data_IF_998623918872
#
_entry.id   IF_998623918872
#
_cell.length_a   1.000
_cell.length_b   1.000
_cell.length_c   1.000
_cell.angle_alpha   90.00
_cell.angle_beta   90.00
_cell.angle_gamma   90.00
#
_symmetry.space_group_name_H-M   'P 1'
#
loop_
_entity.id
_entity.type
_entity.pdbx_description
1 polymer ?
#
# COMPACT_ATOMS: atom_id res chain seq x y z
N UNK A 1 2.94 22.85 28.75
CA UNK A 1 3.67 23.03 27.49
C UNK A 1 3.85 22.08 26.80
N UNK A 2 2.89 21.92 25.98
CA UNK A 2 2.86 21.15 24.53
C UNK A 2 3.45 20.76 23.87
N UNK A 3 4.61 19.64 23.89
CA UNK A 3 5.63 19.30 23.42
C UNK A 3 5.11 19.39 21.66
N UNK A 4 5.46 20.03 21.01
CA UNK A 4 6.11 20.29 19.65
C UNK A 4 5.07 19.21 18.62
N UNK A 5 4.30 19.19 18.48
CA UNK A 5 4.09 18.08 17.17
C UNK A 5 4.60 18.12 16.32
N UNK A 6 5.99 17.37 15.88
CA UNK A 6 6.86 17.69 14.69
C UNK A 6 5.53 16.70 13.51
N UNK A 7 6.01 18.32 12.50
CA UNK A 7 5.60 17.88 11.37
C UNK A 7 6.58 17.19 10.34
N UNK A 8 6.06 15.25 10.72
CA UNK A 8 6.34 14.84 9.63
C UNK A 8 6.16 15.43 8.15
N UNK A 9 7.32 15.56 7.64
CA UNK A 9 6.76 15.72 6.33
C UNK A 9 6.57 14.78 5.66
N UNK A 10 5.57 13.95 5.89
CA UNK A 10 4.68 12.98 5.31
C UNK A 10 4.25 12.66 4.04
N UNK A 11 5.49 11.75 3.28
CA UNK A 11 5.92 11.99 1.96
C UNK A 11 5.02 12.41 1.09
N UNK A 12 5.03 12.64 -0.31
CA UNK A 12 3.99 13.74 -1.19
C UNK A 12 2.91 12.40 -1.35
N UNK A 13 2.04 12.65 -1.46
CA UNK A 13 0.54 11.26 -1.08
C UNK A 13 0.75 10.49 -2.47
N UNK A 14 0.92 11.33 -3.33
CA UNK A 14 1.35 10.87 -5.22
C UNK A 14 2.56 9.61 -4.91
N UNK A 15 3.57 10.07 -4.04
CA UNK A 15 4.56 9.05 -4.12
C UNK A 15 4.10 7.65 -3.59
N UNK A 16 3.36 7.88 -2.70
CA UNK A 16 2.90 6.58 -1.75
C UNK A 16 1.50 5.83 -2.86
N UNK A 17 1.01 6.94 -3.14
CA UNK A 17 0.05 6.32 -4.72
C UNK A 17 0.69 5.36 -5.05
N UNK A 18 1.26 5.97 -5.55
CA UNK A 18 2.89 4.96 -6.97
C UNK A 18 3.05 3.85 -6.40
N UNK A 19 3.92 4.11 -5.03
CA UNK A 19 4.70 2.83 -4.48
C UNK A 19 3.32 1.44 -3.74
N UNK A 20 1.73 2.00 -3.58
CA UNK A 20 0.98 0.95 -3.40
C UNK A 20 0.55 0.06 -4.57
N UNK A 21 0.68 0.91 -5.95
CA UNK A 21 0.10 0.52 -7.18
C UNK A 21 1.69 -0.18 -8.01
N UNK A 22 2.75 -0.05 -7.47
CA UNK A 22 3.75 -0.67 -7.74
C UNK A 22 4.11 -2.11 -6.98
N UNK A 23 4.00 -2.58 -5.50
CA UNK A 23 3.53 -3.18 -4.65
C UNK A 23 2.32 -4.32 -5.29
N UNK A 24 1.37 -3.79 -5.55
CA UNK A 24 -0.14 -4.36 -6.24
C UNK A 24 0.30 -5.20 -7.25
N UNK A 25 1.17 -4.74 -8.64
CA UNK A 25 1.29 -5.32 -9.29
C UNK A 25 2.91 -6.26 -9.51
N UNK A 26 3.38 -5.99 -8.13
CA UNK A 26 4.89 -6.92 -8.09
C UNK A 26 4.07 -7.94 -7.09
N UNK A 27 2.73 -8.00 -6.59
CA UNK A 27 2.00 -8.93 -6.04
C UNK A 27 0.74 -9.74 -6.84
N UNK A 28 1.09 -9.62 -8.20
CA UNK A 28 0.27 -10.21 -8.92
C UNK A 28 -1.64 -9.28 -8.27
N UNK A 29 -1.74 -8.41 -7.73
CA UNK A 29 -3.25 -7.89 -7.10
C UNK A 29 -3.67 -6.78 -8.07
N UNK A 30 -4.23 -6.70 -8.59
CA UNK A 30 -5.31 -6.31 -9.63
C UNK A 30 -5.81 -5.05 -8.98
N UNK A 31 -5.32 -4.09 -8.41
CA UNK A 31 -6.58 -3.18 -7.59
C UNK A 31 -7.38 -2.92 -8.25
N UNK A 32 -7.39 -2.11 -9.81
CA UNK A 32 -7.97 -1.51 -10.58
C UNK A 32 -9.48 -2.45 -10.80
N UNK A 33 -9.43 -3.87 -11.31
CA UNK A 33 -10.51 -5.22 -11.02
C UNK A 33 -11.15 -4.92 -9.92
N UNK A 34 -10.42 -5.38 -8.80
CA UNK A 34 -10.53 -5.27 -7.25
C UNK A 34 -11.81 -3.92 -6.75
N UNK A 35 -11.58 -3.04 -7.26
CA UNK A 35 -12.13 -1.90 -7.61
C UNK A 35 -13.25 -2.06 -8.61
N UNK A 36 -13.39 -2.33 -9.29
CA UNK A 36 -14.40 -2.39 -10.31
C UNK A 36 -15.91 -3.65 -9.92
N UNK A 37 -15.14 -4.87 -9.11
CA UNK A 37 -15.32 -5.66 -9.01
C UNK A 37 -16.56 -5.33 -7.20
N UNK A 38 -16.16 -4.37 -6.71
CA UNK A 38 -16.75 -3.66 -5.39
C UNK A 38 -15.75 -4.06 -4.61
N UNK A 39 -14.83 -5.19 -4.90
CA UNK A 39 -13.96 -5.70 -3.55
C UNK A 39 -13.26 -4.41 -3.01
N UNK A 40 -12.71 -3.75 -3.26
CA UNK A 40 -12.20 -2.67 -2.85
C UNK A 40 -12.38 -1.36 -3.16
N UNK A 41 -13.19 -0.93 -2.05
CA UNK A 41 -13.69 0.53 -2.07
C UNK A 41 -12.65 1.90 -2.76
N UNK A 42 -13.48 3.08 -2.81
CA UNK A 42 -12.06 4.11 -2.93
C UNK A 42 -11.84 4.76 -1.48
N UNK A 43 -12.70 4.43 -0.50
CA UNK A 43 -12.37 4.88 1.04
C UNK A 43 -11.08 3.43 1.29
N UNK A 44 -11.74 2.51 1.11
CA UNK A 44 -10.38 1.67 1.45
C UNK A 44 -9.16 1.95 0.91
N UNK A 45 -8.87 2.07 -0.40
CA UNK A 45 -7.91 2.42 -0.90
C UNK A 45 -6.93 4.19 -0.51
N UNK A 46 -7.85 4.75 -0.37
CA UNK A 46 -7.45 5.68 0.35
C UNK A 46 -6.91 5.07 1.79
N UNK A 47 -7.07 4.72 3.01
CA UNK A 47 -6.92 3.91 3.51
C UNK A 47 -5.31 3.04 3.39
N UNK A 48 -5.29 2.49 2.29
CA UNK A 48 -4.25 1.84 1.96
C UNK A 48 -3.15 2.70 1.79
N UNK A 49 -2.88 4.27 1.39
CA UNK A 49 -2.30 4.62 0.71
C UNK A 49 -2.42 5.77 2.15
N UNK A 50 -2.70 6.09 3.02
CA UNK A 50 -2.31 6.58 3.94
C UNK A 50 -1.82 5.65 4.94
N UNK A 51 -2.28 4.47 5.12
CA UNK A 51 -1.26 3.08 6.20
C UNK A 51 0.31 3.79 5.73
N UNK A 52 -0.01 3.51 3.91
CA UNK A 52 1.79 3.41 3.84
C UNK A 52 2.26 4.73 3.76
N UNK A 53 1.72 5.62 3.76
CA UNK A 53 2.07 6.78 4.22
C UNK A 53 2.43 6.93 5.30
N UNK A 54 2.16 6.13 6.33
CA UNK A 54 2.92 6.37 7.42
C UNK A 54 3.69 5.51 7.95
N UNK A 55 4.00 4.01 7.11
CA UNK A 55 4.76 3.24 7.16
C UNK A 55 6.50 3.67 7.58
N UNK A 56 7.26 2.38 8.35
CA UNK A 56 8.70 3.21 8.49
C UNK A 56 9.33 2.82 7.23
N UNK A 57 8.79 1.82 6.87
CA UNK A 57 9.76 0.75 5.75
C UNK A 57 9.15 1.98 4.30
N UNK A 58 8.54 2.77 4.51
CA UNK A 58 8.34 2.96 2.62
C UNK A 58 9.38 3.85 2.03
N UNK A 59 10.41 4.34 2.51
CA UNK A 59 11.32 4.38 1.93
C UNK A 59 12.41 3.56 1.59
N UNK A 60 12.67 2.09 1.80
CA UNK A 60 13.46 1.55 1.79
C UNK A 60 12.55 0.37 0.20
N UNK A 61 11.10 0.75 0.71
CA UNK A 61 10.36 0.20 -0.32
C UNK A 61 10.43 0.31 -2.00
N UNK A 62 11.07 1.22 -1.99
CA UNK A 62 11.11 1.73 -3.36
C UNK A 62 12.32 0.88 -3.72
N UNK A 63 13.53 0.79 -3.59
CA UNK A 63 14.75 -0.11 -3.70
C UNK A 63 14.22 -1.32 -4.04
N UNK A 64 13.59 -1.44 -2.65
CA UNK A 64 12.95 -3.55 -3.05
C UNK A 64 12.35 -3.77 -4.14
N UNK A 65 11.06 -2.81 -4.46
CA UNK A 65 10.39 -3.54 -5.51
C UNK A 65 11.13 -2.63 -7.20
N UNK A 66 12.60 -2.41 -7.07
CA UNK A 66 13.19 -2.37 -8.53
C UNK A 66 13.67 -3.33 -8.06
N UNK A 67 14.37 -4.55 -6.99
CA UNK A 67 15.37 -5.33 -7.38
C UNK A 67 13.83 -6.82 -7.45
N UNK A 68 12.95 -6.59 -7.68
CA UNK A 68 11.54 -7.64 -7.57
C UNK A 68 10.32 -6.97 -8.35
N UNK A 69 10.56 -8.08 -9.75
CA UNK A 69 9.48 -7.83 -10.59
C UNK A 69 8.34 -8.67 -10.36
N UNK A 70 8.43 -10.01 -9.53
CA UNK A 70 7.09 -10.41 -9.04
C UNK A 70 7.39 -11.33 -7.78
N UNK A 71 6.41 -11.11 -6.53
CA UNK A 71 6.26 -11.95 -5.57
C UNK A 71 5.07 -12.17 -5.41
N UNK A 72 4.98 -13.25 -4.65
CA UNK A 72 4.09 -14.29 -4.12
C UNK A 72 3.15 -13.55 -2.99
N UNK A 73 4.00 -12.96 -2.21
CA UNK A 73 3.28 -12.08 -0.93
C UNK A 73 4.53 -11.10 -0.89
N UNK A 74 3.58 -9.85 -0.40
CA UNK A 74 4.20 -8.91 -0.05
C UNK A 74 5.09 -8.61 1.18
N UNK A 75 6.21 -8.23 1.30
CA UNK A 75 6.63 -8.36 2.21
C UNK A 75 6.70 -7.79 3.78
N UNK A 76 7.31 -9.13 4.70
CA UNK A 76 6.88 -8.62 5.99
C UNK A 76 6.47 -7.23 6.69
N UNK A 77 7.43 -6.21 5.92
CA UNK A 77 7.51 -4.86 6.70
C UNK A 77 6.42 -4.12 6.28
N UNK A 78 5.88 -4.95 5.11
CA UNK A 78 4.57 -3.99 4.69
C UNK A 78 3.58 -3.76 5.06
N UNK A 79 3.18 -2.82 5.41
CA UNK A 79 2.05 -2.56 6.40
C UNK A 79 0.65 -2.87 5.56
N UNK A 80 0.54 -2.87 4.65
CA UNK A 80 -0.70 -3.49 3.51
C UNK A 80 -0.50 -5.06 2.96
N UNK A 81 0.44 -5.55 3.30
CA UNK A 81 0.30 -6.99 3.28
C UNK A 81 -0.58 -7.73 3.25
N UNK A 82 -0.93 -7.83 4.25
CA UNK A 82 -2.59 -8.35 4.60
C UNK A 82 -3.92 -8.03 3.37
N UNK A 83 -3.82 -7.20 3.11
CA UNK A 83 -4.75 -6.49 2.19
C UNK A 83 -4.89 -7.37 0.87
N UNK A 84 -3.65 -6.41 0.19
CA UNK A 84 -2.45 -7.22 -0.75
C UNK A 84 -3.20 -9.05 -0.93
N UNK A 85 -2.72 -9.32 0.07
CA UNK A 85 -3.35 -11.18 -0.03
C UNK A 85 -4.54 -11.11 0.10
N UNK A 86 -5.30 -10.51 0.69
CA UNK A 86 -6.76 -10.56 0.49
C UNK A 86 -7.52 -10.00 -1.03
N UNK A 87 -6.79 -9.11 -1.38
CA UNK A 87 -7.40 -8.77 -2.90
C UNK A 87 -6.48 -9.80 -3.73
N UNK A 88 -5.63 -10.40 -3.93
CA UNK A 88 -5.00 -11.88 -4.47
C UNK A 88 -6.10 -12.64 -4.43
N UNK A 89 -6.57 -13.43 -3.42
CA UNK A 89 -7.39 -14.49 -3.09
C UNK A 89 -8.88 -14.01 -3.78
N UNK A 90 -9.41 -12.99 -3.83
CA UNK A 90 -10.55 -12.44 -4.78
C UNK A 90 -11.87 -12.01 -2.93
N UNK A 91 -10.67 -11.98 -2.09
CA UNK A 91 -11.42 -11.31 -0.67
C UNK A 91 -11.80 -9.59 -0.65
N UNK A 92 -12.96 -9.07 -0.04
CA UNK A 92 -13.24 -7.62 0.08
C UNK A 92 -12.47 -7.45 1.05
N UNK A 93 -11.55 -5.94 0.71
CA UNK A 93 -10.75 -5.18 1.72
C UNK A 93 -12.07 -4.03 2.16
N UNK A 94 -11.87 -3.98 3.06
CA UNK A 94 -12.67 -2.68 3.91
C UNK A 94 -11.72 -1.97 4.69
N UNK A 95 -11.97 -0.60 4.83
CA UNK A 95 -10.97 0.53 5.21
C UNK A 95 -10.61 0.36 6.43
#
# INVERSE_FOLDING_TARGET
MQGRRTMQTRGEMMRHWRLVNRMAKTTDTDLVSAFKDGRLSSDAWAGMVEACRGCAWSDTCADWLDGHDHVDTAPRPCCNRARFAALRTGSKVEA
#
